data_IF_682022171382
#
_entry.id   IF_682022171382
#
_cell.length_a   1.000
_cell.length_b   1.000
_cell.length_c   1.000
_cell.angle_alpha   90.00
_cell.angle_beta   90.00
_cell.angle_gamma   90.00
#
_symmetry.space_group_name_H-M   'P 1'
#
loop_
_entity.id
_entity.type
_entity.pdbx_description
1 polymer ?
#
# COMPACT_ATOMS: atom_id res chain seq x y z
N UNK A 1 -46.64 37.00 -49.19
CA UNK A 1 -45.77 37.70 -47.95
C UNK A 1 -45.31 37.23 -46.62
N UNK A 2 -44.41 36.88 -46.29
CA UNK A 2 -43.89 36.44 -45.19
C UNK A 2 -44.59 35.19 -44.36
N UNK A 3 -43.69 33.72 -44.13
CA UNK A 3 -42.80 33.76 -43.53
C UNK A 3 -42.40 33.86 -42.50
N UNK A 4 -42.08 33.21 -41.52
CA UNK A 4 -41.33 33.14 -40.00
C UNK A 4 -42.47 33.25 -38.80
N UNK A 5 -42.49 32.11 -37.90
CA UNK A 5 -40.87 31.51 -37.13
C UNK A 5 -41.65 29.96 -36.67
N UNK A 6 -40.63 28.80 -36.63
CA UNK A 6 -40.52 27.88 -36.11
C UNK A 6 -39.82 28.06 -34.62
N UNK A 7 -39.59 27.02 -33.38
CA UNK A 7 -38.97 27.15 -32.44
C UNK A 7 -39.77 27.32 -30.85
N UNK A 8 -40.55 26.23 -30.86
CA UNK A 8 -40.38 26.18 -28.75
C UNK A 8 -40.66 24.67 -28.69
N UNK A 9 -39.92 23.83 -29.70
CA UNK A 9 -39.96 22.29 -29.04
C UNK A 9 -38.59 22.78 -28.29
N UNK A 10 -38.13 22.22 -27.61
CA UNK A 10 -37.22 21.62 -27.35
C UNK A 10 -36.62 22.16 -25.71
N UNK A 11 -36.95 22.28 -24.72
CA UNK A 11 -36.73 22.54 -23.51
C UNK A 11 -36.36 21.60 -22.51
N UNK A 12 -34.90 20.66 -23.20
CA UNK A 12 -33.91 19.79 -23.02
C UNK A 12 -33.22 20.64 -22.06
N UNK A 13 -33.41 20.28 -20.96
CA UNK A 13 -32.25 20.82 -19.38
C UNK A 13 -31.50 19.33 -19.99
N UNK A 14 -30.63 19.61 -20.57
CA UNK A 14 -28.95 18.64 -20.37
C UNK A 14 -28.47 18.95 -18.99
N UNK A 15 -28.79 18.40 -17.59
CA UNK A 15 -27.81 18.21 -16.69
C UNK A 15 -27.05 17.60 -17.00
N UNK A 16 -25.86 17.99 -17.57
CA UNK A 16 -24.48 17.48 -17.55
C UNK A 16 -23.93 17.27 -15.91
N UNK A 17 -23.95 16.48 -15.16
CA UNK A 17 -23.67 15.81 -14.26
C UNK A 17 -22.26 15.65 -14.85
N UNK A 18 -21.23 16.46 -14.46
CA UNK A 18 -19.77 16.32 -14.36
C UNK A 18 -19.83 14.88 -13.26
N UNK A 19 -19.17 13.89 -14.10
CA UNK A 19 -18.84 12.91 -13.26
C UNK A 19 -17.06 13.01 -12.79
N UNK A 20 -17.16 13.86 -11.79
CA UNK A 20 -15.71 14.00 -11.22
C UNK A 20 -14.89 12.82 -10.95
N UNK A 21 -13.65 13.02 -11.56
CA UNK A 21 -13.31 11.87 -11.56
C UNK A 21 -12.19 11.93 -10.72
N UNK A 22 -12.31 10.89 -9.33
CA UNK A 22 -11.71 11.00 -8.23
C UNK A 22 -9.53 10.85 -8.72
N UNK A 23 -8.94 11.50 -7.81
CA UNK A 23 -7.86 11.37 -7.75
C UNK A 23 -7.05 10.15 -7.44
N UNK A 24 -6.43 9.46 -7.89
CA UNK A 24 -4.99 8.33 -7.80
C UNK A 24 -3.58 8.65 -7.48
N UNK A 25 -3.58 8.47 -6.13
CA UNK A 25 -2.09 8.62 -5.92
C UNK A 25 -1.34 6.97 -6.03
N UNK A 26 -0.33 6.72 -6.42
CA UNK A 26 0.60 5.66 -6.61
C UNK A 26 1.97 6.09 -5.87
N UNK A 27 1.93 5.05 -5.11
CA UNK A 27 3.25 5.01 -4.04
C UNK A 27 4.60 5.20 -4.88
N UNK A 28 5.35 5.87 -4.31
CA UNK A 28 6.78 5.76 -4.69
C UNK A 28 7.99 5.34 -3.71
N UNK A 29 8.28 3.77 -3.88
CA UNK A 29 9.45 3.69 -2.84
C UNK A 29 11.04 4.22 -3.03
N UNK A 30 11.49 4.57 -1.95
CA UNK A 30 12.35 5.23 -1.94
C UNK A 30 13.43 4.44 -2.99
N UNK A 31 14.58 4.98 -3.19
CA UNK A 31 15.84 4.12 -3.72
C UNK A 31 16.63 3.68 -2.34
N UNK A 32 17.18 2.02 -3.28
CA UNK A 32 18.13 1.11 -2.28
C UNK A 32 19.56 1.82 -2.21
N UNK A 33 20.01 2.15 -1.14
CA UNK A 33 21.40 2.52 -1.00
C UNK A 33 22.04 1.37 -0.27
N UNK A 34 21.72 0.27 0.52
CA UNK A 34 22.63 -0.39 1.06
C UNK A 34 21.75 -1.92 0.69
N UNK A 35 22.15 -3.09 0.96
CA UNK A 35 21.92 -4.22 0.91
C UNK A 35 22.47 -5.56 2.15
N UNK A 36 20.98 -5.90 2.35
CA UNK A 36 20.99 -6.98 3.58
C UNK A 36 20.66 -8.13 2.77
N UNK A 37 21.78 -8.77 3.73
CA UNK A 37 21.95 -10.77 3.33
C UNK A 37 20.73 -11.36 4.27
N UNK A 38 20.39 -12.45 3.84
CA UNK A 38 18.79 -13.00 4.46
C UNK A 38 19.55 -14.83 4.17
N UNK A 39 18.66 -15.56 4.70
CA UNK A 39 19.01 -16.74 4.59
C UNK A 39 18.68 -17.61 3.56
N UNK A 40 17.57 -16.92 3.52
CA UNK A 40 16.53 -18.00 1.85
C UNK A 40 17.19 -17.69 0.31
N UNK A 41 17.11 -18.24 -0.62
CA UNK A 41 17.11 -17.72 -1.63
C UNK A 41 16.20 -17.48 -2.38
N UNK A 42 14.97 -17.96 -1.88
CA UNK A 42 13.90 -17.38 -2.73
C UNK A 42 12.78 -17.40 -1.65
N UNK A 43 11.92 -16.48 -1.10
CA UNK A 43 11.04 -15.77 -0.63
C UNK A 43 9.92 -15.37 -1.62
N UNK A 44 8.28 -16.08 -0.79
CA UNK A 44 6.96 -15.39 -1.26
C UNK A 44 6.42 -14.32 -0.83
N UNK A 45 6.10 -13.55 -1.11
CA UNK A 45 5.66 -12.35 0.23
C UNK A 45 3.77 -13.12 -0.45
N UNK A 46 3.36 -13.47 0.73
CA UNK A 46 1.70 -13.81 0.87
C UNK A 46 0.78 -12.40 0.94
N UNK A 47 -0.66 -12.66 0.13
CA UNK A 47 -1.61 -11.76 0.75
C UNK A 47 -1.36 -11.15 1.91
N UNK A 48 -1.19 -9.70 1.86
CA UNK A 48 -1.13 -8.82 3.22
C UNK A 48 -2.48 -8.51 3.71
N UNK A 49 -2.78 -9.41 5.00
CA UNK A 49 -4.36 -8.60 5.71
C UNK A 49 -4.25 -7.51 6.20
N UNK A 50 -4.79 -6.62 5.76
CA UNK A 50 -4.97 -5.07 6.13
C UNK A 50 -6.88 -4.89 6.96
N UNK A 51 -6.49 -3.75 8.13
CA UNK A 51 -7.73 -3.41 8.90
C UNK A 51 -8.79 -2.97 7.47
N UNK A 52 -9.90 -3.09 7.60
CA UNK A 52 -11.21 -2.51 6.39
C UNK A 52 -10.50 -1.45 5.85
N UNK A 53 -10.60 -0.48 6.85
CA UNK A 53 -10.19 0.89 6.49
C UNK A 53 -9.03 1.09 5.61
N UNK A 54 -7.82 -0.08 6.14
CA UNK A 54 -6.98 0.24 4.96
C UNK A 54 -6.72 -0.46 4.07
N UNK A 55 -7.84 -1.55 3.78
CA UNK A 55 -8.21 -2.26 2.55
C UNK A 55 -9.17 -1.21 1.34
N UNK A 56 -9.86 -0.53 2.15
CA UNK A 56 -10.08 0.32 1.12
C UNK A 56 -9.83 1.64 0.15
N UNK A 57 -10.22 1.67 -1.19
CA UNK A 57 -9.59 2.65 -1.88
C UNK A 57 -9.16 3.88 -1.60
N UNK A 58 -10.25 4.40 -0.69
CA UNK A 58 -10.24 5.68 -0.18
C UNK A 58 -8.74 5.66 0.89
N UNK A 59 -8.11 7.13 0.56
CA UNK A 59 -6.78 7.24 1.48
C UNK A 59 -7.67 7.99 2.96
N UNK A 60 -7.56 7.19 4.13
CA UNK A 60 -7.80 7.42 5.62
C UNK A 60 -6.67 8.12 6.55
N UNK A 61 -7.27 9.10 7.13
CA UNK A 61 -6.79 9.64 7.85
C UNK A 61 -7.33 9.98 9.43
N UNK A 62 -6.31 9.47 10.52
CA UNK A 62 -6.70 9.66 11.90
C UNK A 62 -6.57 10.97 12.37
N UNK A 63 -7.56 11.74 12.76
CA UNK A 63 -7.30 12.14 13.73
C UNK A 63 -7.18 12.15 15.05
N UNK A 64 -7.19 13.53 15.32
CA UNK A 64 -6.55 13.86 16.92
C UNK A 64 -7.70 13.48 17.95
N UNK A 65 -8.98 13.47 17.59
CA UNK A 65 -9.84 12.80 18.45
C UNK A 65 -10.30 11.42 18.49
N UNK A 66 -9.37 11.02 17.18
CA UNK A 66 -8.99 8.96 17.09
C UNK A 66 -10.74 8.88 15.70
N UNK A 67 -11.06 9.82 15.35
CA UNK A 67 -11.67 9.47 14.32
C UNK A 67 -10.88 9.41 12.65
N UNK A 68 -11.73 8.23 12.12
CA UNK A 68 -11.03 8.11 10.97
C UNK A 68 -11.45 8.97 10.02
N UNK A 69 -11.26 9.59 9.04
CA UNK A 69 -11.66 10.53 7.60
C UNK A 69 -10.88 10.20 6.60
N UNK A 70 -12.26 9.75 5.38
CA UNK A 70 -11.16 9.85 4.03
C UNK A 70 -12.38 10.83 3.27
N UNK A 71 -11.89 10.47 2.00
CA UNK A 71 -13.00 11.12 0.98
C UNK A 71 -12.86 9.90 -0.43
N UNK A 72 -14.08 10.06 -1.13
CA UNK A 72 -14.09 9.51 -2.33
C UNK A 72 -13.19 10.39 -3.47
N UNK A 73 -12.88 11.11 -3.74
CA UNK A 73 -12.11 12.12 -4.89
C UNK A 73 -10.59 11.55 -4.24
N UNK A 74 -10.01 11.14 -3.36
CA UNK A 74 -8.80 11.02 -2.83
C UNK A 74 -8.70 9.38 -2.72
N UNK A 75 -8.20 8.85 -4.04
CA UNK A 75 -8.01 7.47 -4.23
C UNK A 75 -6.76 6.69 -4.26
N UNK A 76 -6.45 5.62 -3.40
CA UNK A 76 -4.95 4.78 -3.81
C UNK A 76 -4.83 5.13 -5.34
N UNK A 77 -4.14 4.56 -5.62
CA UNK A 77 -4.30 3.81 -7.65
C UNK A 77 -4.18 2.95 -7.51
N UNK A 78 -4.09 1.27 -6.63
CA UNK A 78 -3.95 0.26 -6.66
C UNK A 78 -4.99 -0.02 -5.41
N UNK A 79 -5.79 -1.42 -5.43
CA UNK A 79 -5.77 -2.39 -4.24
C UNK A 79 -4.81 -2.28 -3.18
N UNK A 80 -5.12 -1.93 -1.85
CA UNK A 80 -4.07 -2.03 -0.84
C UNK A 80 -3.33 -3.23 -0.65
N UNK A 81 -3.76 -4.22 -0.67
CA UNK A 81 -3.28 -5.55 -0.12
C UNK A 81 -2.80 -5.84 -1.26
N UNK A 82 -3.38 -5.96 -2.40
CA UNK A 82 -2.45 -5.94 -3.47
C UNK A 82 -1.07 -5.28 -3.42
N UNK A 83 -1.44 -3.73 -3.47
CA UNK A 83 0.19 -3.03 -3.70
C UNK A 83 0.97 -3.34 -2.36
N UNK A 84 0.26 -3.59 -1.23
CA UNK A 84 1.65 -3.56 -0.36
C UNK A 84 2.50 -4.52 -0.36
N UNK A 85 1.36 -5.69 -0.65
CA UNK A 85 2.41 -7.17 -1.12
C UNK A 85 3.25 -6.85 -2.11
N UNK A 86 2.86 -6.15 -3.26
CA UNK A 86 4.19 -5.93 -4.93
C UNK A 86 4.96 -4.70 -3.91
N UNK A 87 4.75 -4.00 -2.93
CA UNK A 87 6.22 -2.76 -2.45
C UNK A 87 6.69 -3.57 -1.53
N UNK A 88 5.94 -4.38 -0.83
CA UNK A 88 6.71 -5.44 -0.11
C UNK A 88 7.95 -6.46 -0.74
N UNK A 89 7.32 -6.63 -1.67
CA UNK A 89 8.16 -7.82 -2.61
C UNK A 89 9.15 -7.08 -3.36
N UNK A 90 9.08 -6.33 -4.15
CA UNK A 90 9.88 -4.84 -4.63
C UNK A 90 10.99 -4.77 -4.34
N UNK A 91 10.72 -4.23 -2.57
CA UNK A 91 11.53 -3.38 -1.66
C UNK A 91 12.61 -4.46 -1.09
N UNK A 92 11.99 -5.48 -0.67
CA UNK A 92 12.69 -7.08 -0.36
C UNK A 92 13.76 -7.48 -1.26
N UNK A 93 13.11 -7.59 -2.49
CA UNK A 93 14.03 -7.80 -3.72
C UNK A 93 15.06 -7.15 -4.15
N UNK A 94 14.89 -5.40 -3.98
CA UNK A 94 16.51 -5.10 -4.13
C UNK A 94 17.13 -4.36 -3.00
N UNK A 95 16.86 -4.83 -1.83
CA UNK A 95 17.01 -4.99 -0.70
C UNK A 95 18.42 -5.86 -0.73
N UNK A 96 17.83 -7.37 -0.88
CA UNK A 96 18.36 -8.78 -0.71
C UNK A 96 19.08 -9.46 -1.97
N UNK A 97 18.93 -8.58 -3.32
CA UNK A 97 19.03 -9.27 -4.44
C UNK A 97 18.76 -10.78 -4.47
N UNK A 98 17.39 -10.93 -3.94
CA UNK A 98 16.92 -12.54 -3.40
C UNK A 98 16.08 -12.92 -4.71
N UNK A 99 15.28 -13.98 -5.01
CA UNK A 99 14.03 -13.62 -5.65
C UNK A 99 13.29 -14.02 -5.00
N UNK A 100 12.48 -12.35 -5.05
CA UNK A 100 11.00 -12.38 -4.47
C UNK A 100 10.27 -11.72 -4.60
N UNK A 101 9.04 -12.56 -4.61
CA UNK A 101 7.56 -12.08 -5.26
C UNK A 101 6.68 -12.43 -4.40
N UNK A 102 5.22 -11.73 -5.05
CA UNK A 102 4.11 -11.96 -4.19
C UNK A 102 3.43 -12.84 -4.69
N UNK A 103 2.25 -13.70 -4.19
CA UNK A 103 1.26 -14.33 -4.32
C UNK A 103 0.52 -14.09 -5.53
N UNK A 104 0.51 -14.64 -6.39
CA UNK A 104 0.66 -16.14 -6.87
C UNK A 104 2.13 -15.97 -7.07
N UNK A 105 2.62 -17.30 -6.10
CA UNK A 105 4.54 -17.52 -6.49
C UNK A 105 4.90 -17.55 -7.94
N UNK A 106 5.50 -16.85 -8.83
CA UNK A 106 5.93 -16.97 -10.09
C UNK A 106 6.45 -17.90 -10.69
N UNK A 107 7.52 -19.07 -10.15
CA UNK A 107 8.27 -20.06 -10.50
C UNK A 107 7.75 -20.99 -10.18
N UNK A 108 8.80 -22.37 -11.16
CA UNK A 108 8.07 -23.52 -10.68
C UNK A 108 8.74 -24.18 -9.62
N UNK A 109 9.74 -23.73 -8.65
CA UNK A 109 10.75 -24.31 -7.82
C UNK A 109 9.78 -23.39 -6.41
N UNK A 110 9.13 -24.16 -5.39
CA UNK A 110 8.90 -24.06 -3.84
C UNK A 110 9.76 -22.76 -4.06
N UNK A 111 9.25 -21.61 -3.08
CA UNK A 111 9.81 -20.96 -2.48
C UNK A 111 10.53 -21.53 -1.18
N UNK A 112 12.06 -20.85 -0.78
CA UNK A 112 12.19 -21.32 0.94
C UNK A 112 11.81 -20.96 1.84
N UNK A 113 11.21 -19.78 1.40
CA UNK A 113 10.05 -19.21 2.88
C UNK A 113 9.09 -18.40 1.94
N UNK A 114 7.98 -18.41 2.97
CA UNK A 114 7.03 -17.58 3.03
C UNK A 114 6.79 -16.87 4.00
N UNK A 115 6.37 -15.62 3.55
CA UNK A 115 6.47 -14.57 4.44
C UNK A 115 5.00 -13.82 4.63
N UNK A 116 4.16 -13.84 5.92
CA UNK A 116 2.57 -13.55 5.75
C UNK A 116 2.77 -12.47 6.83
N UNK A 117 2.12 -11.37 6.25
CA UNK A 117 1.99 -9.58 7.11
C UNK A 117 0.28 -9.56 7.41
N UNK A 118 0.17 -9.24 8.24
CA UNK A 118 -0.95 -8.79 9.20
C UNK A 118 -1.08 -7.44 9.75
N UNK A 119 -1.40 -6.87 9.21
CA UNK A 119 -1.40 -5.43 9.89
C UNK A 119 -2.83 -5.29 10.67
N UNK A 120 -2.40 -4.55 11.79
CA UNK A 120 -3.21 -4.30 13.10
C UNK A 120 -3.91 -2.66 12.94
N UNK A 121 -2.64 -1.63 11.91
CA UNK A 121 -2.70 -0.34 11.87
C UNK A 121 -2.04 -0.43 10.55
N UNK A 122 -2.58 0.76 9.66
CA UNK A 122 -1.23 0.93 8.69
C UNK A 122 -2.50 2.42 7.57
N UNK A 123 -2.01 3.65 8.27
CA UNK A 123 -2.88 5.10 8.04
C UNK A 123 -1.68 6.45 8.44
N UNK A 124 -2.05 6.74 7.96
CA UNK A 124 -1.96 8.48 8.17
C UNK A 124 -2.29 8.63 9.74
N UNK A 125 -1.73 9.76 10.21
CA UNK A 125 -2.59 10.74 10.92
C UNK A 125 -2.44 12.13 10.89
N UNK A 126 -2.89 13.25 11.55
CA UNK A 126 -3.64 14.65 11.13
C UNK A 126 -2.44 15.12 11.42
N UNK A 127 -1.30 14.67 12.32
CA UNK A 127 -0.47 14.92 13.22
C UNK A 127 1.36 14.89 12.16
N UNK A 128 0.89 14.20 11.22
CA UNK A 128 1.88 14.01 10.40
C UNK A 128 2.93 12.57 10.87
N UNK A 129 2.22 11.91 10.85
CA UNK A 129 2.82 10.43 11.28
C UNK A 129 1.94 9.52 10.07
N UNK A 130 2.80 8.54 9.32
CA UNK A 130 2.20 7.29 8.79
C UNK A 130 2.66 6.39 9.72
N UNK A 131 1.66 5.43 9.76
CA UNK A 131 2.15 4.50 10.97
C UNK A 131 1.89 2.98 10.48
N UNK A 132 2.41 2.09 10.75
CA UNK A 132 2.10 0.58 10.44
C UNK A 132 2.33 0.08 11.51
N UNK A 133 1.14 -0.77 12.38
CA UNK A 133 1.81 -1.65 13.39
C UNK A 133 1.41 -3.09 13.47
N UNK A 134 1.64 -4.30 13.58
CA UNK A 134 1.03 -5.64 13.61
C UNK A 134 1.94 -6.73 13.59
N UNK A 135 1.99 -8.15 13.05
CA UNK A 135 2.76 -8.92 12.79
C UNK A 135 3.45 -9.74 11.63
N UNK A 136 4.73 -10.50 11.90
CA UNK A 136 4.79 -10.82 10.43
C UNK A 136 5.07 -12.33 11.22
N UNK A 137 5.16 -13.24 10.00
CA UNK A 137 5.44 -14.63 10.37
C UNK A 137 5.79 -15.42 8.76
N UNK A 138 7.56 -16.07 9.03
CA UNK A 138 7.85 -16.56 8.19
C UNK A 138 7.70 -17.95 8.24
N UNK A 139 7.32 -18.59 7.58
CA UNK A 139 7.16 -20.29 7.37
C UNK A 139 8.36 -20.44 6.39
N UNK A 140 9.11 -21.80 6.61
CA UNK A 140 9.95 -22.35 5.96
C UNK A 140 10.21 -23.56 5.32
N UNK A 141 10.30 -23.73 4.50
CA UNK A 141 9.66 -25.11 3.38
C UNK A 141 10.83 -26.49 3.77
N UNK A 142 10.61 -27.25 4.02
CA UNK A 142 11.43 -28.71 4.64
C UNK A 142 11.97 -28.48 6.28
N UNK A 143 11.04 -27.84 6.95
CA UNK A 143 10.79 -27.99 8.20
C UNK A 143 12.12 -27.03 8.58
N UNK A 144 12.72 -25.70 8.21
CA UNK A 144 13.39 -25.21 8.55
C UNK A 144 13.21 -24.49 9.66
N UNK A 145 13.93 -23.27 10.61
CA UNK A 145 13.25 -22.72 11.84
C UNK A 145 12.10 -21.46 11.44
N UNK A 146 11.23 -21.54 11.50
CA UNK A 146 9.95 -20.32 11.41
C UNK A 146 10.66 -19.49 12.29
N UNK A 147 9.69 -18.20 12.10
CA UNK A 147 10.02 -16.85 12.87
C UNK A 147 8.63 -16.03 12.80
N UNK A 148 8.77 -15.51 13.99
CA UNK A 148 7.75 -14.42 14.23
C UNK A 148 8.26 -12.99 14.51
N UNK A 149 7.14 -12.15 14.77
CA UNK A 149 7.67 -11.05 15.68
C UNK A 149 6.39 -10.46 15.35
N UNK A 150 6.39 -8.88 16.53
CA UNK A 150 5.59 -7.57 15.81
C UNK A 150 6.38 -6.34 15.31
N UNK A 151 5.79 -5.58 14.86
CA UNK A 151 6.53 -4.59 14.29
C UNK A 151 5.57 -3.45 14.41
N UNK A 152 6.19 -2.32 14.54
CA UNK A 152 5.76 -0.76 15.46
C UNK A 152 6.64 0.18 14.05
N UNK A 153 6.35 0.68 13.03
CA UNK A 153 7.15 1.51 12.19
C UNK A 153 5.76 2.83 12.09
N UNK A 154 7.03 3.62 11.99
CA UNK A 154 6.62 5.13 11.68
C UNK A 154 7.51 5.89 11.12
N UNK A 155 6.53 6.90 10.64
CA UNK A 155 7.79 7.84 9.11
C UNK A 155 6.70 9.29 9.54
N UNK A 156 7.64 10.23 9.44
CA UNK A 156 7.35 11.52 9.54
C UNK A 156 6.77 12.11 8.19
N UNK A 157 5.54 12.97 8.21
CA UNK A 157 5.23 13.22 6.62
C UNK A 157 4.97 14.93 7.06
N UNK A 158 5.25 16.06 5.75
CA UNK A 158 4.39 17.14 6.15
C UNK A 158 2.79 16.85 6.19
N UNK A 159 2.07 17.08 7.12
CA UNK A 159 0.35 17.15 6.49
C UNK A 159 0.56 18.49 5.61
N UNK A 160 0.78 19.39 5.30
CA UNK A 160 0.32 20.41 4.05
C UNK A 160 0.84 19.76 2.55
N UNK A 161 1.62 18.25 2.66
CA UNK A 161 1.66 17.84 1.26
C UNK A 161 0.49 17.18 0.51
N UNK A 162 -0.93 16.90 1.92
CA UNK A 162 -1.68 16.38 1.18
C UNK A 162 -1.48 14.76 1.37
N UNK A 163 -2.09 14.30 -0.05
CA UNK A 163 -2.52 12.89 -0.26
C UNK A 163 -1.51 12.35 -1.14
N UNK A 164 -0.64 13.63 -1.43
CA UNK A 164 0.48 12.57 -2.23
C UNK A 164 1.88 12.84 -0.94
N UNK A 165 2.24 13.41 0.14
CA UNK A 165 2.77 12.89 1.58
C UNK A 165 2.79 11.72 1.49
N UNK A 166 1.34 11.47 1.99
CA UNK A 166 0.60 10.38 2.69
C UNK A 166 1.65 9.36 1.61
N UNK A 167 1.30 9.06 0.40
CA UNK A 167 1.80 7.94 -0.27
C UNK A 167 3.39 8.00 -0.56
N UNK A 168 4.13 9.37 -0.15
CA UNK A 168 5.75 8.93 -0.27
C UNK A 168 5.88 8.66 1.22
N UNK A 169 4.94 9.21 1.90
CA UNK A 169 5.43 8.49 3.35
C UNK A 169 4.85 6.65 3.47
N UNK A 170 3.73 6.30 2.95
CA UNK A 170 4.12 4.66 2.87
C UNK A 170 4.78 4.68 2.04
N UNK A 171 5.52 4.78 1.25
CA UNK A 171 6.50 4.09 0.04
C UNK A 171 7.44 4.33 1.40
N UNK A 172 8.18 5.23 2.13
CA UNK A 172 8.94 4.96 3.34
C UNK A 172 9.35 3.93 4.18
N UNK A 173 7.31 3.86 4.61
CA UNK A 173 7.55 3.01 5.67
C UNK A 173 7.67 1.65 5.09
N UNK A 174 7.03 1.12 4.10
CA UNK A 174 7.19 0.10 3.57
C UNK A 174 8.26 -0.08 3.32
N UNK A 175 9.09 0.48 2.76
CA UNK A 175 10.91 0.12 2.43
C UNK A 175 11.19 -0.13 3.78
N UNK A 176 10.88 0.76 4.92
CA UNK A 176 11.70 0.36 6.18
C UNK A 176 11.63 -0.80 7.02
N UNK A 177 9.80 -1.23 6.78
CA UNK A 177 9.30 -2.87 7.05
C UNK A 177 9.87 -3.49 6.46
N UNK A 178 10.22 -3.66 5.39
CA UNK A 178 11.25 -4.67 4.58
C UNK A 178 12.41 -4.59 4.83
N UNK A 179 12.84 -3.58 5.39
CA UNK A 179 14.77 -3.94 6.16
C UNK A 179 14.71 -4.50 7.17
N UNK A 180 13.41 -4.37 8.13
CA UNK A 180 13.05 -4.42 9.21
C UNK A 180 12.92 -6.20 9.35
N UNK A 181 11.86 -6.33 8.38
CA UNK A 181 11.78 -8.09 8.07
C UNK A 181 13.00 -8.56 7.17
N UNK A 182 13.70 -8.21 6.48
CA UNK A 182 14.98 -8.55 6.12
C UNK A 182 16.31 -9.35 7.36
N UNK A 183 16.02 -8.44 7.93
CA UNK A 183 17.53 -8.16 9.67
C UNK A 183 16.68 -9.07 10.67
N UNK A 184 15.55 -8.93 10.78
CA UNK A 184 14.86 -10.01 12.01
C UNK A 184 14.17 -11.06 11.58
N UNK A 185 13.56 -10.81 10.04
CA UNK A 185 12.48 -12.37 10.23
C UNK A 185 13.63 -13.25 9.09
N UNK A 186 14.33 -12.90 8.36
CA UNK A 186 14.96 -13.44 6.86
C UNK A 186 16.00 -14.09 7.62
N UNK A 187 17.10 -14.25 8.65
CA UNK A 187 17.97 -14.17 9.04
C UNK A 187 17.76 -16.16 9.46
#
# INVERSE_FOLDING_TARGET
>A
MNVVKCFAALGLLLTLVACGSADRYAVTLPPVTETVRIAFRSVEVRDVSLPSYAAADEIHIRKNDGTLVSSTDTLWADAPERAVALEISESLSRLTGRAVASEPWPFDAYPDARLDLRFTELLATETGQFRATGQYFVAVSGGGRERSGLFDQSVSFDPKSGPAGIATARGQLIFQLAEFIATSGLK
#
